data_IF_653155918926
#
_entry.id   IF_653155918926
#
_cell.length_a   1.000
_cell.length_b   1.000
_cell.length_c   1.000
_cell.angle_alpha   90.00
_cell.angle_beta   90.00
_cell.angle_gamma   90.00
#
_symmetry.space_group_name_H-M   'P 1'
#
loop_
_entity.id
_entity.type
_entity.pdbx_description
1 polymer ?
#
# COMPACT_ATOMS: atom_id res chain seq x y z
N UNK A 1 -12.81 -11.51 -4.46
CA UNK A 1 -12.44 -11.15 -3.09
C UNK A 1 -12.88 -11.90 -2.01
N UNK A 2 -14.23 -11.83 -1.59
CA UNK A 2 -14.59 -12.53 -0.55
C UNK A 2 -14.54 -14.03 -0.90
N UNK A 3 -15.07 -14.34 -2.16
CA UNK A 3 -15.16 -15.99 -1.98
C UNK A 3 -13.36 -16.72 -2.29
N UNK A 4 -12.61 -15.97 -2.72
CA UNK A 4 -11.69 -16.28 -3.20
C UNK A 4 -11.00 -16.57 -1.61
N UNK A 5 -10.95 -15.47 -0.65
CA UNK A 5 -10.54 -15.90 0.86
C UNK A 5 -11.30 -16.80 1.78
N UNK A 6 -12.55 -16.98 1.59
CA UNK A 6 -13.15 -18.14 1.89
C UNK A 6 -12.52 -19.04 1.45
N UNK A 7 -12.48 -20.01 0.15
CA UNK A 7 -12.17 -20.95 -0.41
C UNK A 7 -10.75 -21.47 -0.04
N UNK A 8 -9.37 -20.21 -0.01
CA UNK A 8 -8.37 -20.34 0.67
C UNK A 8 -8.16 -20.40 1.79
N UNK A 9 -9.52 -20.70 2.72
CA UNK A 9 -9.27 -20.94 4.11
C UNK A 9 -9.18 -19.65 5.55
N UNK A 10 -8.72 -18.61 4.51
CA UNK A 10 -9.03 -17.28 5.25
C UNK A 10 -9.21 -16.29 6.53
N UNK A 11 -9.68 -17.25 7.50
CA UNK A 11 -10.64 -17.05 8.47
C UNK A 11 -10.41 -15.47 9.32
N UNK A 12 -9.06 -14.98 9.01
CA UNK A 12 -8.70 -13.22 9.48
C UNK A 12 -7.68 -12.71 8.90
N UNK A 13 -7.97 -11.53 8.84
CA UNK A 13 -7.10 -10.64 8.19
C UNK A 13 -6.99 -9.40 9.37
N UNK A 14 -5.26 -9.74 9.48
CA UNK A 14 -4.41 -8.58 10.36
C UNK A 14 -4.20 -7.68 9.67
N UNK A 15 -3.88 -7.08 8.63
CA UNK A 15 -3.17 -5.98 7.69
C UNK A 15 -4.43 -5.60 6.76
N UNK A 16 -4.20 -4.59 6.20
CA UNK A 16 -4.39 -4.05 4.65
C UNK A 16 -3.66 -3.12 4.20
N UNK A 17 -3.15 -3.14 3.41
CA UNK A 17 -1.90 -2.29 2.95
C UNK A 17 -2.76 -1.48 1.46
N UNK A 18 -3.01 -0.13 1.90
CA UNK A 18 -3.32 0.59 0.42
C UNK A 18 -2.47 1.31 0.21
N UNK A 19 -1.89 1.16 -1.34
CA UNK A 19 -0.96 1.44 -1.85
C UNK A 19 -0.98 2.68 -2.52
N UNK A 20 -2.45 3.12 -2.75
CA UNK A 20 -2.77 4.46 -3.31
C UNK A 20 -3.86 3.87 -3.97
N UNK A 21 -5.21 5.66 -3.80
CA UNK A 21 -6.08 5.67 -3.73
C UNK A 21 -7.18 5.70 -5.21
N UNK A 22 -6.94 4.27 -6.01
CA UNK A 22 -7.56 4.05 -6.80
C UNK A 22 -8.69 3.62 -6.87
N UNK A 23 -9.65 4.27 -7.32
CA UNK A 23 -11.16 4.13 -7.66
C UNK A 23 -11.64 3.23 -8.66
N UNK A 24 -11.10 2.63 -9.21
CA UNK A 24 -10.97 1.62 -9.76
C UNK A 24 -10.80 -0.15 -8.69
N UNK A 25 -10.45 0.10 -7.39
CA UNK A 25 -10.03 -0.43 -6.62
C UNK A 25 -11.03 -0.94 -5.08
N UNK A 26 -11.77 0.23 -4.95
CA UNK A 26 -12.53 0.69 -3.98
C UNK A 26 -13.47 0.36 -3.62
N UNK A 27 -14.28 -0.59 -4.45
CA UNK A 27 -15.44 -1.33 -4.30
C UNK A 27 -15.20 -2.31 -3.29
N UNK A 28 -14.31 -2.77 -2.95
CA UNK A 28 -14.56 -4.29 -2.23
C UNK A 28 -13.82 -3.87 -0.99
N UNK A 29 -13.08 -2.89 -0.78
CA UNK A 29 -12.21 -2.31 0.27
C UNK A 29 -13.98 -2.22 1.70
N UNK A 30 -15.05 -1.75 1.32
CA UNK A 30 -15.65 -1.11 2.18
C UNK A 30 -16.78 -2.61 2.39
N UNK A 31 -16.63 -3.39 1.81
CA UNK A 31 -17.08 -4.88 2.32
C UNK A 31 -16.24 -5.55 3.08
N UNK A 32 -15.25 -5.75 2.84
CA UNK A 32 -13.70 -6.06 3.74
C UNK A 32 -13.31 -5.48 5.14
N UNK A 33 -13.65 -4.17 5.03
CA UNK A 33 -13.42 -3.73 6.19
C UNK A 33 -14.83 -3.99 7.54
N UNK A 34 -15.95 -3.79 7.00
CA UNK A 34 -16.79 -4.85 7.40
C UNK A 34 -16.96 -6.03 8.09
N UNK A 35 -16.69 -6.61 6.81
CA UNK A 35 -16.22 -8.37 7.51
C UNK A 35 -15.25 -8.45 8.70
N UNK A 36 -14.11 -7.70 8.32
CA UNK A 36 -13.04 -7.72 9.04
C UNK A 36 -12.24 -6.01 9.92
N UNK A 37 -13.17 -6.05 11.22
CA UNK A 37 -13.64 -4.96 11.77
C UNK A 37 -12.56 -4.66 12.06
N UNK A 38 -11.02 -5.45 12.54
CA UNK A 38 -10.07 -5.52 13.48
C UNK A 38 -8.56 -5.39 12.82
N UNK A 39 -8.74 -5.04 11.65
CA UNK A 39 -7.83 -5.40 10.55
C UNK A 39 -7.28 -4.03 10.68
N UNK A 40 -5.91 -4.06 10.51
CA UNK A 40 -4.61 -2.84 10.35
C UNK A 40 -4.72 -2.43 9.38
N UNK A 41 -5.44 -0.95 9.31
CA UNK A 41 -4.95 -0.15 7.74
C UNK A 41 -4.04 0.80 8.02
N UNK A 42 -3.07 0.84 6.40
CA UNK A 42 -1.67 1.52 6.46
C UNK A 42 -2.58 2.14 5.28
N UNK A 43 -2.63 3.42 5.02
CA UNK A 43 -3.00 4.22 3.97
C UNK A 43 -1.94 4.85 3.49
N UNK A 44 -1.91 5.69 2.15
CA UNK A 44 -1.00 6.11 1.94
C UNK A 44 -1.77 7.59 1.66
N UNK A 45 -1.24 8.95 2.39
CA UNK A 45 -1.36 10.14 3.09
C UNK A 45 -1.79 11.09 1.91
N UNK A 46 -1.73 10.63 0.35
CA UNK A 46 -1.97 11.01 -1.06
C UNK A 46 -3.14 11.91 -0.99
N UNK A 47 -3.25 13.31 -1.16
CA UNK A 47 -4.45 14.10 -1.39
C UNK A 47 -5.21 13.26 -2.38
N UNK A 48 -6.24 12.72 -2.90
CA UNK A 48 -6.70 12.37 -4.27
C UNK A 48 -7.72 13.01 -4.03
N UNK A 49 -8.19 13.65 -5.13
CA UNK A 49 -9.26 14.58 -5.50
C UNK A 49 -10.91 13.87 -5.92
N UNK A 50 -10.78 12.39 -6.05
CA UNK A 50 -11.46 11.74 -6.38
C UNK A 50 -12.74 11.20 -5.86
N UNK A 51 -13.91 11.06 -6.10
CA UNK A 51 -14.76 11.10 -5.43
C UNK A 51 -14.77 10.17 -4.51
N UNK A 52 -14.08 9.01 -4.79
CA UNK A 52 -14.39 7.74 -4.14
C UNK A 52 -13.16 7.61 -3.25
N UNK A 53 -11.57 8.79 -3.15
CA UNK A 53 -11.12 8.45 -2.01
C UNK A 53 -12.05 9.24 -1.05
N UNK A 54 -12.42 10.32 -1.07
CA UNK A 54 -13.35 10.58 -0.78
C UNK A 54 -14.02 10.16 0.80
N UNK A 55 -14.88 9.21 -0.41
CA UNK A 55 -15.29 7.90 -0.08
C UNK A 55 -14.46 6.97 1.18
N UNK A 56 -13.60 6.61 0.56
CA UNK A 56 -12.56 5.90 1.67
C UNK A 56 -11.99 6.80 3.10
N UNK A 57 -11.56 8.36 2.80
CA UNK A 57 -11.11 9.14 3.80
C UNK A 57 -12.10 9.26 5.06
N UNK A 58 -13.94 9.28 4.22
CA UNK A 58 -14.68 9.14 5.21
C UNK A 58 -14.99 7.83 6.17
N UNK A 59 -14.66 6.52 5.67
CA UNK A 59 -14.52 5.58 6.58
C UNK A 59 -13.23 5.61 6.96
N UNK A 60 -12.27 5.79 6.69
CA UNK A 60 -11.21 5.68 7.57
C UNK A 60 -10.89 6.97 8.64
N UNK A 61 -11.94 7.77 8.82
CA UNK A 61 -12.12 9.05 9.76
C UNK A 61 -13.41 8.53 10.90
N UNK A 62 -14.09 7.46 10.09
CA UNK A 62 -15.04 6.89 10.71
C UNK A 62 -14.39 5.56 11.79
N UNK A 63 -13.34 5.11 11.27
CA UNK A 63 -12.42 4.50 11.69
C UNK A 63 -11.52 5.14 13.01
N UNK A 64 -10.83 6.18 12.41
CA UNK A 64 -10.46 7.09 13.66
C UNK A 64 -11.15 7.48 14.77
N UNK A 65 -12.25 7.85 14.51
CA UNK A 65 -13.64 8.28 15.61
C UNK A 65 -13.92 6.93 16.57
N UNK A 66 -13.64 5.79 16.02
CA UNK A 66 -13.44 4.25 17.09
C UNK A 66 -12.32 4.37 17.39
N UNK A 67 -11.29 5.05 17.66
CA UNK A 67 -9.70 5.19 18.18
C UNK A 67 -8.82 4.04 17.36
N UNK A 68 -9.15 3.75 15.80
CA UNK A 68 -8.61 2.97 15.04
C UNK A 68 -7.62 4.12 13.83
N UNK A 69 -6.53 4.72 14.27
CA UNK A 69 -5.82 5.71 13.31
C UNK A 69 -5.12 4.75 12.26
N UNK A 70 -5.36 4.87 10.93
CA UNK A 70 -4.12 4.56 10.23
C UNK A 70 -2.68 4.95 10.54
N UNK A 71 -1.70 4.13 9.97
CA UNK A 71 -0.54 4.57 10.48
C UNK A 71 -0.16 5.19 9.23
N UNK A 72 0.43 6.20 9.38
CA UNK A 72 0.89 7.50 8.10
C UNK A 72 2.50 6.88 8.21
N UNK A 73 2.95 6.00 7.16
CA UNK A 73 4.41 5.23 6.92
C UNK A 73 4.52 6.44 5.61
N UNK A 74 6.32 6.65 5.81
CA UNK A 74 6.87 7.32 5.12
C UNK A 74 8.33 6.18 4.68
N UNK A 75 8.76 6.74 4.09
CA UNK A 75 10.36 6.19 3.58
C UNK A 75 11.19 6.37 4.95
N UNK A 76 11.64 5.16 5.01
CA UNK A 76 12.76 4.90 5.96
C UNK A 76 11.44 4.01 7.29
N UNK A 77 10.55 4.32 7.55
CA UNK A 77 9.73 3.62 8.63
C UNK A 77 9.50 2.06 8.14
N UNK A 78 9.81 1.57 9.22
CA UNK A 78 9.53 -0.26 8.94
C UNK A 78 8.19 -0.79 10.10
N UNK A 79 7.31 -2.14 9.55
CA UNK A 79 6.57 -2.58 10.55
C UNK A 79 6.64 -4.06 10.23
N UNK A 80 5.97 -5.02 11.50
CA UNK A 80 6.10 -6.07 11.42
C UNK A 80 4.56 -6.00 10.21
N UNK A 81 4.99 -6.75 9.18
CA UNK A 81 3.65 -7.28 8.02
C UNK A 81 3.08 -8.64 8.83
N UNK A 82 3.88 -9.76 9.90
CA UNK A 82 3.52 -10.86 10.31
C UNK A 82 4.33 -10.88 11.38
N UNK A 83 4.30 -12.01 12.22
CA UNK A 83 5.20 -12.11 13.34
C UNK A 83 6.99 -12.35 12.84
N UNK A 84 7.16 -13.04 11.68
CA UNK A 84 8.40 -13.15 11.05
C UNK A 84 8.53 -12.59 9.84
N UNK A 85 7.52 -11.17 9.29
CA UNK A 85 7.83 -11.50 8.17
C UNK A 85 8.09 -9.25 8.81
N UNK A 86 9.12 -8.51 8.20
CA UNK A 86 9.38 -6.92 7.95
C UNK A 86 9.04 -6.51 6.52
N UNK A 87 8.03 -5.15 6.69
CA UNK A 87 8.39 -4.98 5.75
C UNK A 87 8.67 -3.13 5.82
N UNK A 88 9.95 -2.78 5.18
CA UNK A 88 10.59 -1.41 5.13
C UNK A 88 9.69 -0.62 3.92
N UNK A 89 9.70 0.42 4.33
CA UNK A 89 8.93 1.44 3.29
C UNK A 89 9.87 2.34 2.96
N UNK A 90 9.77 2.12 1.50
CA UNK A 90 10.96 3.03 0.53
C UNK A 90 10.01 4.16 0.23
N UNK A 91 9.08 4.51 -0.05
CA UNK A 91 8.63 5.66 -0.82
C UNK A 91 7.23 5.82 -0.28
N UNK A 92 6.43 6.67 0.06
CA UNK A 92 7.18 8.04 -0.24
C UNK A 92 7.95 8.44 0.85
N UNK A 93 8.64 9.37 0.90
CA UNK A 93 9.47 10.54 1.90
C UNK A 93 8.16 11.20 2.40
N UNK A 94 8.96 11.53 3.68
CA UNK A 94 7.70 12.38 4.74
C UNK A 94 8.28 14.15 3.76
N UNK A 95 6.81 14.40 3.28
CA UNK A 95 6.67 15.51 2.46
C UNK A 95 6.63 15.59 0.94
N UNK A 96 7.15 14.42 0.72
CA UNK A 96 6.66 14.54 -0.93
C UNK A 96 5.44 14.84 -0.87
N UNK A 97 5.28 15.60 -2.30
CA UNK A 97 3.91 16.23 -2.30
C UNK A 97 4.51 15.60 -4.43
N UNK A 98 3.94 14.53 -4.63
CA UNK A 98 3.48 14.51 -5.96
C UNK A 98 1.92 14.96 -6.64
N UNK A 99 2.21 14.75 -8.03
CA UNK A 99 0.95 15.73 -8.96
C UNK A 99 -0.01 14.84 -8.44
N UNK A 100 0.00 13.41 -8.55
CA UNK A 100 -1.33 12.82 -8.58
C UNK A 100 -0.84 11.33 -6.93
N UNK A 101 -1.80 10.81 -6.91
CA UNK A 101 -2.08 9.66 -5.77
C UNK A 101 -0.99 8.86 -6.44
N UNK A 102 -0.92 8.31 -7.50
CA UNK A 102 -0.17 7.22 -8.28
C UNK A 102 1.65 7.61 -7.91
N UNK A 103 1.56 9.30 -8.19
CA UNK A 103 3.54 9.56 -7.60
C UNK A 103 3.32 9.31 -6.23
N UNK A 104 2.49 9.24 -5.77
CA UNK A 104 2.69 9.05 -3.63
C UNK A 104 2.79 7.08 -3.36
N UNK A 105 2.68 6.08 -4.56
CA UNK A 105 2.22 4.91 -4.07
C UNK A 105 3.40 4.45 -3.23
N UNK A 106 2.49 3.59 -1.73
CA UNK A 106 3.39 3.06 -0.84
C UNK A 106 4.75 2.15 -1.61
N UNK A 107 6.35 2.02 -1.63
CA UNK A 107 6.59 0.97 -2.00
C UNK A 107 7.47 0.62 -1.17
N UNK A 108 7.42 -0.52 -1.16
CA UNK A 108 7.26 -1.43 0.19
C UNK A 108 8.24 -2.80 0.13
N UNK A 109 8.91 -2.90 0.87
CA UNK A 109 10.14 -4.17 0.27
C UNK A 109 9.37 -5.05 1.63
N UNK A 110 9.68 -6.17 1.66
CA UNK A 110 9.02 -7.11 2.49
C UNK A 110 9.91 -8.33 2.60
N UNK A 111 10.71 -8.29 3.91
CA UNK A 111 11.86 -9.58 3.98
C UNK A 111 10.68 -10.99 4.78
N UNK A 112 10.67 -11.92 3.66
CA UNK A 112 10.18 -13.01 4.58
C UNK A 112 11.28 -13.96 4.88
N UNK A 113 11.42 -14.66 6.04
CA UNK A 113 12.53 -15.72 6.62
C UNK A 113 12.30 -16.78 5.61
N UNK A 114 12.96 -17.51 5.29
CA UNK A 114 14.83 -17.27 5.69
C UNK A 114 15.41 -15.70 5.17
N UNK A 115 15.54 -15.63 4.22
CA UNK A 115 15.90 -14.94 3.46
C UNK A 115 15.31 -14.27 1.63
N UNK A 116 14.28 -14.21 1.86
CA UNK A 116 13.33 -13.81 0.65
C UNK A 116 13.02 -12.55 0.65
N UNK A 117 12.99 -11.55 -0.62
CA UNK A 117 12.99 -10.29 -0.46
C UNK A 117 11.75 -10.32 -1.64
N UNK A 118 10.46 -9.70 -1.20
CA UNK A 118 9.76 -9.27 -2.22
C UNK A 118 9.41 -7.52 -2.31
N UNK A 119 10.10 -7.20 -3.24
CA UNK A 119 9.61 -5.48 -3.83
C UNK A 119 8.15 -5.50 -4.43
N UNK A 120 7.38 -4.80 -3.70
CA UNK A 120 5.75 -3.76 -4.00
C UNK A 120 6.09 -2.64 -4.45
N UNK A 121 6.15 -2.41 -5.53
CA UNK A 121 6.11 -1.02 -6.30
C UNK A 121 4.87 -0.70 -6.35
N UNK A 122 3.67 -1.20 -6.47
CA UNK A 122 2.23 -0.96 -6.62
C UNK A 122 2.66 -0.39 -8.56
N UNK A 123 1.76 0.38 -8.65
CA UNK A 123 2.08 1.09 -9.87
C UNK A 123 1.98 2.76 -10.39
N UNK A 124 3.56 2.26 -9.06
CA UNK A 124 4.24 3.67 -9.50
C UNK A 124 4.79 3.85 -10.64
N UNK A 125 4.23 5.25 -11.64
CA UNK A 125 5.07 5.52 -12.38
C UNK A 125 6.45 5.67 -12.46
N UNK A 126 6.75 6.51 -13.75
CA UNK A 126 8.25 6.30 -13.98
C UNK A 126 9.11 7.42 -13.19
N UNK A 127 8.17 8.41 -12.21
CA UNK A 127 8.63 9.73 -11.15
C UNK A 127 9.73 8.98 -9.88
N UNK A 128 8.40 8.34 -9.51
CA UNK A 128 8.59 7.37 -8.50
C UNK A 128 10.12 6.47 -8.53
N UNK A 129 9.64 5.27 -9.58
CA UNK A 129 11.24 4.35 -9.82
C UNK A 129 12.68 5.34 -10.01
N UNK A 130 12.68 6.68 -10.76
CA UNK A 130 13.85 7.86 -10.56
C UNK A 130 14.27 7.91 -9.24
N UNK A 131 13.36 8.15 -8.10
CA UNK A 131 13.29 8.64 -6.99
C UNK A 131 14.08 8.12 -6.22
N UNK A 132 13.46 6.28 -6.11
CA UNK A 132 13.87 5.06 -5.69
C UNK A 132 15.66 5.27 -6.35
N UNK A 133 15.53 4.96 -7.44
CA UNK A 133 16.86 4.53 -8.21
C UNK A 133 17.85 5.89 -7.45
N UNK A 134 17.70 6.95 -7.51
CA UNK A 134 18.50 8.03 -6.70
C UNK A 134 18.78 8.49 -5.21
N UNK A 135 18.00 7.67 -5.14
CA UNK A 135 18.11 7.91 -3.40
C UNK A 135 18.83 7.15 -2.68
N UNK A 136 19.62 5.80 -3.23
CA UNK A 136 20.50 4.93 -3.07
C UNK A 136 19.67 3.92 -1.90
N UNK A 137 18.07 3.57 -2.35
CA UNK A 137 17.58 3.05 -1.55
C UNK A 137 18.06 1.28 -1.72
N UNK A 138 17.79 0.25 -0.82
CA UNK A 138 18.59 -1.19 -0.76
C UNK A 138 16.97 -1.54 -1.51
N UNK A 139 16.68 -1.50 -3.36
CA UNK A 139 15.84 -2.30 -3.59
C UNK A 139 16.56 -4.05 -4.19
N UNK A 140 17.52 -4.64 -3.89
CA UNK A 140 17.84 -6.06 -3.75
C UNK A 140 16.66 -6.90 -3.31
N UNK A 141 15.84 -7.72 -4.37
CA UNK A 141 14.53 -8.11 -4.04
C UNK A 141 14.86 -9.57 -4.75
N UNK A 142 14.45 -11.05 -4.70
CA UNK A 142 14.18 -12.02 -5.46
C UNK A 142 12.78 -11.73 -6.28
N UNK A 143 11.76 -11.20 -5.69
CA UNK A 143 10.45 -10.84 -6.20
C UNK A 143 10.73 -9.02 -6.62
N UNK A 144 9.91 -9.56 -7.79
CA UNK A 144 9.52 -8.01 -7.71
C UNK A 144 7.47 -7.97 -8.11
N UNK A 145 6.68 -7.27 -7.43
CA UNK A 145 5.27 -6.85 -7.73
C UNK A 145 5.08 -5.51 -8.31
N UNK A 146 5.00 -5.63 -9.72
CA UNK A 146 5.09 -3.97 -10.52
C UNK A 146 3.85 -4.19 -10.98
N UNK A 147 3.13 -2.74 -10.88
CA UNK A 147 1.24 -3.20 -11.23
C UNK A 147 1.55 -2.12 -12.83
N UNK A 148 0.96 -2.45 -13.62
CA UNK A 148 0.74 -2.17 -15.04
C UNK A 148 -0.26 -1.29 -15.46
N UNK A 149 -0.45 0.04 -15.36
CA UNK A 149 -1.60 1.03 -15.89
C UNK A 149 -0.93 0.42 -17.41
N UNK A 150 -2.06 0.81 -17.88
CA UNK A 150 -2.87 0.37 -19.51
C UNK A 150 -2.37 1.47 -20.29
N UNK A 151 -1.99 2.74 -19.93
CA UNK A 151 -1.62 4.27 -20.50
C UNK A 151 -0.41 4.75 -20.94
N UNK A 152 0.98 4.18 -19.96
CA UNK A 152 2.04 4.76 -19.86
C UNK A 152 3.60 3.98 -19.87
N UNK A 153 4.26 4.19 -20.49
CA UNK A 153 5.77 3.38 -21.13
C UNK A 153 6.56 3.31 -19.39
N UNK A 154 6.38 2.30 -18.81
CA UNK A 154 7.10 2.58 -17.99
C UNK A 154 8.22 1.43 -17.72
N UNK A 155 9.65 1.05 -18.60
CA UNK A 155 10.51 0.41 -18.33
C UNK A 155 11.50 0.90 -19.10
N UNK A 156 12.76 0.64 -18.52
CA UNK A 156 14.21 0.95 -19.01
C UNK A 156 14.87 0.76 -17.94
#
# INVERSE_FOLDING_TARGET
>A
MRGYLHWAGVNQLTGLVLTHGDSQHIGGITQLLSDFPRIRLIDNPAPDRSVIHRRLSRIVSGLEGLGRKPAKLAAGDNFHFSRDAVADVLFPPRGFAGATADDQALVIRLLIPPETFVLFTSDSGAETERALLSNGSDLQSDILVKGQHHSEISGS
#
